data_IF_441595321451
#
_entry.id   IF_441595321451
#
_cell.length_a   1.000
_cell.length_b   1.000
_cell.length_c   1.000
_cell.angle_alpha   90.00
_cell.angle_beta   90.00
_cell.angle_gamma   90.00
#
_symmetry.space_group_name_H-M   'P 1'
#
loop_
_entity.id
_entity.type
_entity.pdbx_description
1 polymer ?
#
# COMPACT_ATOMS: atom_id res chain seq x y z
N UNK A 1 4.65 7.82 -16.56
CA UNK A 1 4.51 7.59 -15.07
C UNK A 1 5.71 7.32 -14.51
N UNK A 2 6.24 7.48 -13.27
CA UNK A 2 7.08 8.01 -12.35
C UNK A 2 7.37 6.91 -11.23
N UNK A 3 6.39 6.25 -11.21
CA UNK A 3 6.15 5.02 -9.94
C UNK A 3 5.63 3.37 -10.62
N UNK A 4 6.02 2.51 -9.96
CA UNK A 4 5.13 1.46 -10.51
C UNK A 4 5.50 0.48 -9.43
N UNK A 5 4.16 0.01 -8.74
CA UNK A 5 4.15 -0.95 -8.16
C UNK A 5 3.90 -2.58 -8.21
N UNK A 6 4.43 -3.45 -7.79
CA UNK A 6 4.64 -4.72 -7.72
C UNK A 6 3.24 -5.22 -6.90
N UNK A 7 2.91 -5.79 -7.37
CA UNK A 7 1.38 -6.34 -6.61
C UNK A 7 1.17 -7.45 -6.05
N UNK A 8 1.92 -7.67 -4.91
CA UNK A 8 2.44 -8.65 -4.11
C UNK A 8 3.51 -9.60 -4.57
N UNK A 9 4.33 -9.01 -4.97
CA UNK A 9 5.72 -9.64 -5.02
C UNK A 9 6.59 -8.16 -5.23
N UNK A 10 8.08 -8.77 -5.68
CA UNK A 10 9.13 -8.75 -5.87
C UNK A 10 9.80 -8.94 -6.90
N UNK A 11 9.93 -7.96 -7.90
CA UNK A 11 10.50 -8.24 -9.48
C UNK A 11 11.57 -8.78 -9.20
N UNK A 12 12.57 -9.37 -10.05
CA UNK A 12 14.28 -10.07 -10.57
C UNK A 12 15.01 -8.39 -10.98
N UNK A 13 15.83 -8.77 -10.69
CA UNK A 13 17.38 -7.68 -10.52
C UNK A 13 16.99 -7.21 -11.86
N UNK A 14 16.53 -7.41 -13.05
CA UNK A 14 16.64 -6.94 -14.21
C UNK A 14 15.36 -5.66 -14.42
N UNK A 15 14.42 -5.59 -13.41
CA UNK A 15 13.20 -4.68 -13.75
C UNK A 15 13.96 -3.60 -12.35
N UNK A 16 14.89 -3.95 -11.74
CA UNK A 16 15.44 -2.97 -10.76
C UNK A 16 16.83 -1.91 -11.76
N UNK A 17 17.34 -2.87 -12.70
CA UNK A 17 18.31 -2.27 -13.59
C UNK A 17 17.78 -1.20 -14.82
N UNK A 18 16.87 -2.05 -15.03
CA UNK A 18 15.57 -0.78 -16.34
C UNK A 18 14.97 -0.10 -15.56
N UNK A 19 14.52 -0.04 -14.20
CA UNK A 19 13.98 1.16 -13.83
C UNK A 19 15.15 2.36 -12.95
N UNK A 20 15.92 1.71 -12.89
CA UNK A 20 17.68 2.98 -12.77
C UNK A 20 17.77 3.87 -13.79
N UNK A 21 17.75 2.67 -14.80
CA UNK A 21 17.93 3.78 -15.98
C UNK A 21 17.13 4.59 -16.46
N UNK A 22 15.59 4.13 -16.39
CA UNK A 22 14.83 5.24 -16.82
C UNK A 22 14.27 6.60 -15.69
N UNK A 23 14.79 6.59 -14.60
CA UNK A 23 14.30 7.21 -13.06
C UNK A 23 13.21 7.21 -13.06
N UNK A 24 12.76 5.62 -12.80
CA UNK A 24 11.46 5.32 -12.09
C UNK A 24 11.56 4.47 -10.71
N UNK A 25 10.41 4.97 -10.25
CA UNK A 25 10.25 4.78 -8.63
C UNK A 25 9.68 2.82 -8.72
N UNK A 26 10.41 2.11 -7.71
CA UNK A 26 9.72 0.91 -7.71
C UNK A 26 9.32 0.74 -6.15
N UNK A 27 7.89 0.04 -6.38
CA UNK A 27 7.29 -0.60 -4.75
C UNK A 27 7.06 -1.90 -4.78
N UNK A 28 8.16 -2.95 -5.27
CA UNK A 28 7.63 -4.10 -4.27
C UNK A 28 7.27 -4.43 -3.18
N UNK A 29 6.72 -5.57 -3.25
CA UNK A 29 5.83 -5.83 -1.98
C UNK A 29 6.26 -7.46 -1.72
N UNK A 30 5.75 -7.37 0.01
CA UNK A 30 5.75 -9.39 -0.01
C UNK A 30 4.90 -10.06 -0.61
N UNK A 31 5.31 -11.00 -0.35
CA UNK A 31 3.98 -11.92 -1.64
C UNK A 31 2.67 -12.62 -0.66
N UNK A 32 1.93 -11.67 -0.20
CA UNK A 32 1.28 -11.95 0.50
C UNK A 32 -0.47 -10.68 0.70
N UNK A 33 -1.57 -11.53 0.37
CA UNK A 33 -2.44 -11.37 0.58
C UNK A 33 -3.34 -11.50 1.79
N UNK A 34 -3.50 -11.65 2.55
CA UNK A 34 -4.29 -12.24 4.11
C UNK A 34 -4.14 -11.47 5.83
N UNK A 35 -4.37 -11.99 6.19
CA UNK A 35 -4.21 -11.85 7.86
C UNK A 35 -2.95 -12.01 8.45
N UNK A 36 -2.63 -10.76 8.82
CA UNK A 36 -1.16 -11.20 9.81
C UNK A 36 -1.74 -11.26 10.90
N UNK A 37 -1.95 -12.80 11.11
CA UNK A 37 -2.23 -13.21 12.38
C UNK A 37 -0.67 -13.60 13.31
N UNK A 38 -0.23 -12.86 14.15
CA UNK A 38 1.32 -13.22 15.30
C UNK A 38 1.18 -14.36 15.70
N UNK A 39 -0.16 -15.56 15.47
CA UNK A 39 -0.38 -16.43 16.19
C UNK A 39 0.34 -17.75 14.96
N UNK A 40 0.48 -17.13 14.14
CA UNK A 40 1.41 -17.88 12.92
C UNK A 40 2.31 -17.61 12.39
N UNK A 41 3.02 -18.47 13.49
CA UNK A 41 4.35 -18.02 13.69
C UNK A 41 5.42 -18.46 12.57
N UNK A 42 4.80 -19.27 11.71
CA UNK A 42 5.81 -19.77 10.61
C UNK A 42 5.52 -18.95 9.38
N UNK A 43 4.04 -18.54 9.00
CA UNK A 43 4.56 -17.43 8.14
C UNK A 43 4.85 -16.16 8.80
N UNK A 44 4.42 -15.48 9.36
CA UNK A 44 5.52 -14.60 10.22
C UNK A 44 7.10 -14.79 9.94
N UNK A 45 7.56 -15.60 10.64
CA UNK A 45 8.75 -15.93 11.20
C UNK A 45 8.98 -16.10 8.62
N UNK A 46 8.55 -16.20 7.79
CA UNK A 46 8.42 -17.09 6.40
C UNK A 46 8.71 -15.12 5.86
N UNK A 47 7.43 -14.09 5.79
CA UNK A 47 7.43 -13.00 5.73
C UNK A 47 8.54 -12.23 5.93
N UNK A 48 8.77 -11.68 7.35
CA UNK A 48 9.61 -11.24 7.79
C UNK A 48 11.29 -11.53 7.15
N UNK A 49 11.74 -12.82 7.27
CA UNK A 49 13.04 -13.23 6.30
C UNK A 49 12.82 -12.99 5.05
N UNK A 50 11.15 -12.83 4.19
CA UNK A 50 11.30 -12.82 3.06
C UNK A 50 11.66 -11.20 2.73
N UNK A 51 10.90 -10.65 3.30
CA UNK A 51 11.43 -8.79 3.71
C UNK A 51 12.71 -8.34 4.04
N UNK A 52 13.43 -8.91 4.66
CA UNK A 52 14.86 -8.92 4.92
C UNK A 52 15.67 -9.24 3.23
N UNK A 53 15.25 -10.77 3.08
CA UNK A 53 15.82 -10.99 1.88
C UNK A 53 15.63 -9.85 0.68
N UNK A 54 14.51 -9.65 0.58
CA UNK A 54 14.46 -8.49 -0.33
C UNK A 54 15.54 -7.08 -0.62
N UNK A 55 15.34 -6.44 0.82
CA UNK A 55 16.33 -5.55 1.35
C UNK A 55 17.58 -5.97 1.30
N UNK A 56 18.10 -7.11 1.38
CA UNK A 56 19.38 -7.62 1.50
C UNK A 56 19.96 -7.19 -0.50
N UNK A 57 19.43 -7.90 -1.00
CA UNK A 57 19.81 -8.24 -2.14
C UNK A 57 19.49 -6.84 -3.58
N UNK A 58 18.07 -6.67 -3.12
CA UNK A 58 17.98 -5.38 -3.68
C UNK A 58 17.77 -4.00 -3.42
N UNK A 59 18.35 -3.96 -2.05
CA UNK A 59 17.84 -2.43 -1.40
C UNK A 59 18.84 -1.37 -1.84
N UNK A 60 19.99 -2.03 -2.32
CA UNK A 60 20.81 -1.12 -3.09
C UNK A 60 20.50 -0.26 -4.38
N UNK A 61 19.96 -0.58 -5.03
CA UNK A 61 18.84 0.06 -6.30
C UNK A 61 18.37 1.36 -6.04
N UNK A 62 18.60 1.84 -6.35
CA UNK A 62 17.72 3.92 -6.22
C UNK A 62 16.57 3.54 -6.83
N UNK A 63 16.35 2.90 -7.51
CA UNK A 63 14.67 2.95 -8.07
C UNK A 63 13.75 2.61 -7.22
N UNK A 64 14.58 1.43 -6.31
CA UNK A 64 13.86 1.00 -5.18
C UNK A 64 13.61 1.92 -3.97
N UNK A 65 12.15 2.99 -3.73
CA UNK A 65 12.23 3.72 -3.06
C UNK A 65 11.40 3.39 -2.03
N UNK A 66 9.95 2.47 -2.08
CA UNK A 66 9.04 2.55 -1.70
C UNK A 66 8.48 0.61 -1.45
N UNK A 67 8.51 -0.12 -0.09
CA UNK A 67 7.99 -0.97 -0.08
C UNK A 67 6.67 -0.96 1.08
N UNK A 68 6.21 -2.29 0.83
CA UNK A 68 4.77 -2.42 1.60
C UNK A 68 4.67 -4.33 1.96
N UNK A 69 4.14 -4.42 2.79
CA UNK A 69 4.04 -5.21 3.73
C UNK A 69 3.61 -6.79 3.06
N UNK A 70 2.53 -6.45 1.97
CA UNK A 70 1.79 -7.16 1.23
C UNK A 70 0.04 -6.18 0.45
N UNK A 71 -0.75 -6.90 0.00
CA UNK A 71 -2.24 -6.50 -0.33
C UNK A 71 -3.52 -6.78 0.23
N UNK A 72 -4.10 -5.75 0.74
CA UNK A 72 -5.06 -5.92 1.42
C UNK A 72 -5.13 -6.94 2.81
N UNK A 73 -4.53 -6.13 3.46
CA UNK A 73 -3.93 -6.92 4.68
C UNK A 73 -4.63 -6.73 5.85
N UNK A 74 -4.82 -7.47 6.55
CA UNK A 74 -5.79 -7.77 8.35
C UNK A 74 -4.76 -8.02 8.82
N UNK A 75 -5.45 -8.01 10.16
CA UNK A 75 -5.01 -8.80 11.37
C UNK A 75 -4.10 -7.77 12.14
N UNK A 76 -2.85 -8.22 12.66
CA UNK A 76 -2.28 -7.65 14.06
C UNK A 76 -1.63 -6.26 13.13
N UNK A 77 -2.13 -4.70 13.95
CA UNK A 77 -1.25 -4.56 13.16
C UNK A 77 0.40 -3.80 14.20
N UNK A 78 0.05 -4.02 15.63
CA UNK A 78 1.76 -3.83 15.92
C UNK A 78 2.59 -5.21 15.23
N UNK A 79 2.28 -5.93 14.95
CA UNK A 79 3.12 -6.83 14.27
C UNK A 79 3.20 -6.26 12.41
N UNK A 80 1.98 -5.86 12.33
CA UNK A 80 2.71 -5.05 10.79
C UNK A 80 3.95 -4.05 11.28
N UNK A 81 3.57 -3.33 12.64
CA UNK A 81 4.53 -1.99 12.61
C UNK A 81 5.86 -2.62 13.16
N UNK A 82 5.90 -3.64 13.58
CA UNK A 82 7.19 -4.66 13.65
C UNK A 82 8.23 -4.74 12.95
N UNK A 83 7.20 -5.09 11.97
CA UNK A 83 7.90 -5.83 10.49
C UNK A 83 8.57 -3.98 9.91
N UNK A 84 7.91 -3.33 9.94
CA UNK A 84 8.52 -1.97 9.05
C UNK A 84 9.53 -1.56 10.15
N UNK A 85 9.60 -1.41 11.30
CA UNK A 85 10.20 -1.03 12.28
C UNK A 85 11.95 -1.77 11.88
N UNK A 86 11.63 -2.78 11.99
CA UNK A 86 13.02 -3.86 11.36
C UNK A 86 13.37 -3.68 10.03
N UNK A 87 12.78 -3.47 9.13
CA UNK A 87 12.80 -3.29 7.62
C UNK A 87 13.59 -1.84 7.27
N UNK A 88 13.20 -0.76 8.85
CA UNK A 88 13.80 0.39 8.54
C UNK A 88 15.23 0.51 8.99
N UNK A 89 15.11 -0.36 10.17
CA UNK A 89 16.61 -0.73 10.55
C UNK A 89 17.73 -0.89 9.62
N UNK A 90 17.00 -1.55 8.85
CA UNK A 90 17.86 -2.42 7.56
C UNK A 90 18.14 -1.81 6.46
N UNK A 91 17.20 -1.04 6.09
CA UNK A 91 16.94 -0.25 4.76
C UNK A 91 16.37 1.85 5.10
N UNK A 92 17.29 2.18 5.89
CA UNK A 92 16.75 3.45 6.41
C UNK A 92 16.25 4.66 5.51
N UNK A 93 16.92 4.47 4.56
CA UNK A 93 16.52 5.36 3.13
C UNK A 93 15.10 5.13 2.44
N UNK A 94 14.70 4.07 2.66
CA UNK A 94 13.33 3.52 1.68
C UNK A 94 11.85 3.90 2.62
N UNK A 95 10.73 4.25 2.25
CA UNK A 95 9.23 5.13 2.79
C UNK A 95 9.34 3.28 2.95
N UNK A 96 8.20 3.15 3.76
CA UNK A 96 7.13 1.78 4.28
C UNK A 96 5.79 2.41 4.27
N UNK A 97 4.82 1.56 4.20
CA UNK A 97 3.93 1.03 4.49
C UNK A 97 3.19 -0.15 5.14
N UNK A 98 2.15 -0.50 5.71
CA UNK A 98 1.69 -1.63 6.60
C UNK A 98 1.05 -2.63 4.80
N UNK A 99 0.72 -1.76 4.23
CA UNK A 99 0.04 -2.33 2.92
C UNK A 99 -0.28 -1.93 2.29
N UNK A 100 -0.56 -1.99 0.90
CA UNK A 100 -1.80 -1.63 0.30
C UNK A 100 -3.05 -1.97 0.34
N UNK A 101 -4.05 -0.97 0.53
CA UNK A 101 -5.11 -1.00 0.71
C UNK A 101 -5.41 -2.44 2.07
N UNK A 102 -4.71 -2.11 3.17
CA UNK A 102 -4.68 -2.62 4.17
C UNK A 102 -5.97 -2.66 5.13
N UNK A 103 -6.83 -3.02 5.88
CA UNK A 103 -8.13 -2.93 6.11
C UNK A 103 -8.85 -2.59 5.08
N UNK A 104 -8.68 -2.36 4.07
CA UNK A 104 -9.26 -1.64 2.81
C UNK A 104 -9.08 -0.24 3.06
N UNK A 105 -8.45 0.35 3.99
CA UNK A 105 -8.29 1.71 4.64
C UNK A 105 -9.12 1.71 5.73
N UNK A 106 -10.26 1.34 5.65
CA UNK A 106 -11.01 1.52 7.95
C UNK A 106 -10.40 1.89 8.37
N UNK A 107 -8.81 1.46 9.11
CA UNK A 107 -7.99 1.74 10.02
C UNK A 107 -7.28 3.10 10.03
N UNK A 108 -7.62 3.78 8.89
CA UNK A 108 -7.13 4.89 8.73
C UNK A 108 -5.18 5.01 8.59
N UNK A 109 -4.64 5.90 8.93
CA UNK A 109 -3.45 6.03 8.85
C UNK A 109 -2.53 5.22 9.92
N UNK A 110 -1.76 5.09 10.50
CA UNK A 110 -1.24 4.38 11.53
C UNK A 110 0.38 4.95 11.57
N UNK A 111 0.35 4.71 13.16
CA UNK A 111 2.23 5.41 13.30
C UNK A 111 3.33 4.22 12.35
N UNK A 112 4.45 4.84 11.98
CA UNK A 112 5.13 4.36 11.13
C UNK A 112 5.16 3.92 9.96
N UNK A 113 3.59 4.18 9.30
CA UNK A 113 3.71 4.64 7.81
C UNK A 113 4.12 6.15 7.25
N UNK A 114 4.96 6.16 6.00
CA UNK A 114 5.56 7.00 5.46
C UNK A 114 4.55 7.62 4.31
N UNK A 115 3.78 6.68 3.49
CA UNK A 115 2.43 6.73 2.56
C UNK A 115 1.51 5.68 3.13
N UNK A 116 0.61 5.67 2.78
CA UNK A 116 -0.44 5.40 2.63
C UNK A 116 -0.79 5.03 0.97
N UNK A 117 -0.85 3.90 0.32
CA UNK A 117 -1.74 3.17 -0.96
C UNK A 117 -2.80 2.26 -0.47
N UNK A 118 -4.23 3.30 -0.59
CA UNK A 118 -5.45 2.87 -0.31
C UNK A 118 -6.49 3.30 -1.30
N UNK A 119 -7.63 2.65 -1.10
CA UNK A 119 -8.82 3.28 -2.04
C UNK A 119 -10.07 3.81 -0.69
N UNK A 120 -9.68 4.39 0.63
CA UNK A 120 -10.24 5.25 1.30
C UNK A 120 -9.07 5.27 2.14
N UNK A 121 -9.69 6.40 3.09
CA UNK A 121 -9.21 6.79 4.51
C UNK A 121 -10.34 6.76 6.00
N UNK A 122 -10.18 5.85 6.28
CA UNK A 122 -11.62 5.75 7.74
C UNK A 122 -12.49 5.36 7.35
N UNK A 123 -13.38 5.51 8.06
CA UNK A 123 -14.61 4.61 8.18
C UNK A 123 -15.65 5.46 7.76
N UNK A 124 -16.03 4.64 6.69
CA UNK A 124 -16.97 5.86 5.91
C UNK A 124 -18.85 5.25 6.16
N UNK A 125 -19.52 6.34 5.80
CA UNK A 125 -20.99 6.51 6.45
C UNK A 125 -21.56 5.82 4.71
N UNK A 126 -22.50 4.61 4.81
CA UNK A 126 -23.29 3.86 3.79
C UNK A 126 -23.57 5.15 2.66
N UNK A 127 -23.52 4.91 1.54
CA UNK A 127 -23.54 6.27 0.20
C UNK A 127 -23.35 7.55 0.54
N UNK A 128 -22.10 7.55 1.17
CA UNK A 128 -20.74 8.82 1.33
C UNK A 128 -19.50 7.88 0.71
N UNK A 129 -19.03 9.26 -0.22
CA UNK A 129 -17.51 9.04 -0.86
C UNK A 129 -16.90 9.60 -0.36
N UNK A 130 -16.60 10.51 0.65
CA UNK A 130 -15.91 11.17 1.40
C UNK A 130 -14.63 11.29 1.30
N UNK A 131 -14.70 9.79 1.43
CA UNK A 131 -13.04 8.85 2.32
C UNK A 131 -12.51 8.85 0.88
N UNK A 132 -12.94 8.15 0.04
CA UNK A 132 -12.49 7.47 -1.15
C UNK A 132 -11.03 8.34 -1.65
N UNK A 133 -9.96 7.76 -1.93
CA UNK A 133 -8.88 8.53 -2.46
C UNK A 133 -8.67 7.60 -4.20
N UNK A 134 -9.35 7.26 -4.61
CA UNK A 134 -9.72 6.38 -5.68
C UNK A 134 -10.94 6.18 -6.29
N UNK A 135 -11.13 6.05 -7.69
CA UNK A 135 -12.89 5.94 -8.22
C UNK A 135 -12.87 4.65 -7.94
N UNK A 136 -12.60 3.85 -8.38
CA UNK A 136 -12.72 2.29 -8.68
C UNK A 136 -12.63 1.53 -6.88
N UNK A 137 -13.96 1.02 -6.73
CA UNK A 137 -14.67 0.25 -5.53
C UNK A 137 -15.30 -1.76 -6.21
N UNK A 138 -15.23 -1.95 -5.55
CA UNK A 138 -15.99 -3.59 -5.59
C UNK A 138 -17.74 -2.85 -5.24
N UNK A 139 -18.58 -3.57 -5.89
CA UNK A 139 -19.56 -3.28 -5.19
C UNK A 139 -19.59 -3.92 -3.94
N UNK A 140 -18.78 -4.87 -3.33
CA UNK A 140 -19.20 -5.36 -2.24
C UNK A 140 -18.29 -4.78 -1.20
N UNK A 141 -17.83 -3.34 -1.02
CA UNK A 141 -16.98 -2.61 -0.61
C UNK A 141 -17.24 -1.01 -0.08
N UNK A 142 -18.42 -0.52 -1.47
CA UNK A 142 -18.64 0.57 -1.72
C UNK A 142 -20.29 1.00 -2.01
N UNK A 143 -21.14 1.65 -1.85
CA UNK A 143 -22.23 1.81 -2.31
C UNK A 143 -22.47 1.88 -3.36
N UNK A 144 -23.19 1.50 -4.59
CA UNK A 144 -22.84 1.29 -6.13
C UNK A 144 -21.59 0.87 -6.77
N UNK A 145 -20.48 0.16 -6.16
CA UNK A 145 -19.36 -0.24 -6.42
C UNK A 145 -18.71 1.22 -6.64
N UNK A 146 -18.79 2.10 -5.52
CA UNK A 146 -18.67 3.42 -5.58
C UNK A 146 -18.23 4.80 -6.78
N UNK A 147 -17.61 5.98 -6.56
CA UNK A 147 -18.20 7.11 -7.37
C UNK A 147 -18.81 7.23 -8.59
N UNK A 148 -17.74 6.31 -9.57
CA UNK A 148 -17.33 6.18 -10.81
C UNK A 148 -18.70 5.42 -11.19
N UNK A 149 -19.43 4.08 -10.64
CA UNK A 149 -20.32 3.82 -10.54
C UNK A 149 -21.89 4.18 -10.61
N UNK A 150 -21.92 5.15 -9.20
CA UNK A 150 -22.65 5.70 -8.75
C UNK A 150 -23.19 6.89 -9.27
N UNK A 151 -22.40 8.25 -9.93
CA UNK A 151 -22.61 9.15 -10.15
C UNK A 151 -22.72 9.01 -11.84
N UNK A 152 -23.32 9.98 -12.23
CA UNK A 152 -22.95 10.57 -14.12
C UNK A 152 -21.93 10.85 -13.98
N UNK A 153 -21.25 10.94 -15.32
CA UNK A 153 -19.50 12.04 -15.65
C UNK A 153 -19.92 13.04 -15.25
N UNK A 154 -18.92 13.72 -14.30
CA UNK A 154 -18.83 15.21 -13.99
C UNK A 154 -17.42 15.64 -14.31
N UNK A 155 -16.95 16.43 -13.74
CA UNK A 155 -16.07 17.20 -14.01
C UNK A 155 -15.27 18.10 -12.37
N UNK A 156 -16.83 17.67 -11.45
CA UNK A 156 -16.44 18.90 -10.04
C UNK A 156 -16.25 17.74 -8.84
N UNK A 157 -16.41 16.58 -9.34
CA UNK A 157 -15.82 15.54 -7.96
C UNK A 157 -14.24 15.52 -8.26
N UNK A 158 -13.83 15.16 -6.69
CA UNK A 158 -12.15 14.35 -6.72
C UNK A 158 -12.24 14.31 -5.77
N UNK A 159 -10.74 14.22 -5.16
CA UNK A 159 -10.58 13.28 -3.60
C UNK A 159 -9.97 14.45 -2.86
N UNK A 160 -10.26 15.51 -2.60
CA UNK A 160 -10.09 16.16 -1.62
C UNK A 160 -10.36 16.18 -0.28
N UNK A 161 -11.72 15.72 0.10
CA UNK A 161 -12.10 15.48 1.59
C UNK A 161 -11.34 14.42 2.22
N UNK A 162 -11.06 13.36 1.07
CA UNK A 162 -9.73 12.07 1.81
C UNK A 162 -8.64 13.10 1.33
N UNK A 163 -7.91 13.26 0.93
CA UNK A 163 -6.73 13.65 0.96
C UNK A 163 -6.53 14.75 1.79
N UNK A 164 -7.01 15.57 2.13
CA UNK A 164 -6.90 16.77 2.91
C UNK A 164 -6.82 15.88 4.15
N UNK A 165 -7.78 14.92 4.58
CA UNK A 165 -7.43 14.21 5.87
C UNK A 165 -6.29 13.24 6.26
N UNK A 166 -5.32 13.36 5.14
CA UNK A 166 -4.18 12.23 4.87
C UNK A 166 -2.82 13.07 5.92
N UNK A 167 -2.33 13.02 6.65
CA UNK A 167 -1.10 13.16 7.65
C UNK A 167 -0.02 12.91 6.75
N UNK A 168 -0.07 11.98 5.69
CA UNK A 168 1.06 11.76 4.88
C UNK A 168 0.82 11.42 3.74
N UNK A 169 1.43 11.24 2.55
CA UNK A 169 1.15 10.94 1.34
C UNK A 169 0.67 9.67 0.60
N UNK A 170 -1.01 10.22 0.42
CA UNK A 170 -1.88 9.00 -0.07
C UNK A 170 -1.28 8.77 -2.00
N UNK A 171 -1.37 7.30 -2.17
CA UNK A 171 -0.64 6.93 -3.40
C UNK A 171 -2.19 6.00 -3.75
N UNK A 172 -2.49 6.37 -4.92
CA UNK A 172 -4.26 5.71 -5.46
C UNK A 172 -3.42 4.65 -6.67
N UNK A 173 -3.25 3.77 -6.58
CA UNK A 173 -3.82 2.49 -7.75
C UNK A 173 -4.82 2.08 -8.06
N UNK A 174 -5.49 1.37 -9.07
CA UNK A 174 -6.63 1.23 -9.67
C UNK A 174 -7.69 2.25 -9.71
N UNK A 175 -7.36 3.17 -10.31
CA UNK A 175 -7.73 4.59 -10.56
C UNK A 175 -9.11 4.77 -11.65
N UNK A 176 -9.10 3.35 -12.53
CA UNK A 176 -10.15 3.09 -13.67
C UNK A 176 -11.59 3.11 -13.61
#
# INVERSE_FOLDING_TARGET
INHVRFHSWCPPEAAFVAADSLGIYLQPELPFWGSFDKKDERLMAFLHQEGVNILREYGHHPSFRMMALGNELWGDIDKMKEFVDDFRKIAPDKYYTFGSNYYLGYQGIKEGMDYFTTCRIGSEGWGKYNTHTRGSFSFADAYDGGMINHFHPNSTMNFDEACDKAGIPIISHETG
#
